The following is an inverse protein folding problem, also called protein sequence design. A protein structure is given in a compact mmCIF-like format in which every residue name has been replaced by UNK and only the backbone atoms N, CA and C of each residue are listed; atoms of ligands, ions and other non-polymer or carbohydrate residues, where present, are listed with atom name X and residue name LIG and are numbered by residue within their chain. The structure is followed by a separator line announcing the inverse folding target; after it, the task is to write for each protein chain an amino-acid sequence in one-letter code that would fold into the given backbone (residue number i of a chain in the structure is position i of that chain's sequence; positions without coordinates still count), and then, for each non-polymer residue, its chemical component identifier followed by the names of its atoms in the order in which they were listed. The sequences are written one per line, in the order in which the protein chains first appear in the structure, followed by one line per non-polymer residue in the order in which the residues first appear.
data_IF_999149184243
#
_entry.id   IF_999149184243
#
_cell.length_a   1.000
_cell.length_b   1.000
_cell.length_c   1.000
_cell.angle_alpha   90.00
_cell.angle_beta   90.00
_cell.angle_gamma   90.00
#
_symmetry.space_group_name_H-M   'P 1'
#
loop_
_entity.id
_entity.type
_entity.pdbx_description
1 polymer ?
#
# COMPACT_ATOMS: atom_id res chain seq x y z
N UNK A 1 5.01 9.93 -12.80
CA UNK A 1 6.69 9.75 -13.14
C UNK A 1 6.88 9.92 -14.30
N UNK A 2 8.13 10.12 -14.64
CA UNK A 2 8.85 10.03 -15.92
C UNK A 2 8.74 8.47 -16.95
N UNK A 3 8.48 7.92 -16.10
CA UNK A 3 8.60 6.03 -16.67
C UNK A 3 7.46 5.26 -16.55
N UNK A 4 6.62 6.59 -16.40
CA UNK A 4 5.11 5.42 -16.47
C UNK A 4 4.59 5.23 -17.82
N UNK A 5 3.94 4.10 -17.70
CA UNK A 5 3.18 3.61 -19.34
C UNK A 5 2.19 2.82 -18.60
N UNK A 6 1.02 2.74 -19.34
CA UNK A 6 -0.34 1.68 -18.94
C UNK A 6 0.39 0.10 -18.82
N UNK A 7 1.17 -0.28 -19.72
CA UNK A 7 1.52 -1.55 -19.51
C UNK A 7 2.23 -1.40 -17.66
N UNK A 8 2.96 -0.95 -17.18
CA UNK A 8 3.48 -0.80 -16.29
C UNK A 8 2.69 -0.60 -14.55
N UNK A 9 1.44 0.12 -15.61
CA UNK A 9 0.19 0.10 -14.57
C UNK A 9 0.01 -0.87 -14.29
N UNK A 10 -0.73 -2.24 -15.65
CA UNK A 10 -1.03 -3.29 -15.12
C UNK A 10 -0.51 -4.39 -14.42
N UNK A 11 1.16 -4.09 -14.74
CA UNK A 11 2.15 -4.83 -14.14
C UNK A 11 1.86 -4.78 -12.53
N UNK A 12 1.79 -3.32 -12.22
CA UNK A 12 1.82 -2.90 -10.67
C UNK A 12 0.37 -3.16 -9.97
N UNK A 13 -0.27 -3.45 -10.86
CA UNK A 13 -2.12 -3.77 -10.29
C UNK A 13 -1.88 -5.68 -10.27
N UNK A 14 -1.32 -5.90 -11.52
CA UNK A 14 -1.20 -7.54 -10.67
C UNK A 14 -0.03 -8.29 -9.42
N UNK A 15 1.03 -7.24 -9.38
CA UNK A 15 1.82 -7.16 -7.85
C UNK A 15 1.06 -7.44 -7.18
N UNK A 16 0.29 -5.80 -7.32
CA UNK A 16 -0.16 -5.44 -5.90
C UNK A 16 -1.51 -6.39 -5.42
N UNK A 17 -2.47 -6.77 -6.28
CA UNK A 17 -2.91 -7.82 -5.95
C UNK A 17 -2.37 -9.04 -5.53
N UNK A 18 -1.32 -9.90 -6.31
CA UNK A 18 -0.84 -11.02 -5.75
C UNK A 18 0.05 -10.77 -4.40
N UNK A 19 0.58 -9.84 -3.88
CA UNK A 19 1.11 -9.44 -2.85
C UNK A 19 0.10 -9.67 -1.84
N UNK A 20 -1.33 -9.30 -1.74
CA UNK A 20 -2.30 -9.06 -0.96
C UNK A 20 -3.19 -9.74 -0.56
N UNK A 21 -3.56 -10.89 -1.91
CA UNK A 21 -4.17 -11.98 -1.72
C UNK A 21 -3.38 -13.34 -1.98
N UNK A 22 -1.99 -13.61 -2.11
CA UNK A 22 -0.99 -14.75 -2.22
C UNK A 22 -1.42 -15.66 -0.99
N UNK A 23 -1.04 -14.90 0.38
CA UNK A 23 -1.11 -15.65 1.32
C UNK A 23 0.61 -15.89 1.91
N UNK A 24 0.96 -15.12 0.99
CA UNK A 24 2.84 -15.80 0.45
C UNK A 24 3.41 -14.96 2.40
N UNK A 25 2.82 -14.16 2.80
CA UNK A 25 3.57 -13.45 4.21
C UNK A 25 3.00 -13.11 4.80
N UNK A 26 3.50 -13.27 5.88
CA UNK A 26 3.09 -13.27 7.72
C UNK A 26 1.79 -12.27 7.82
N UNK A 27 2.43 -10.77 7.00
CA UNK A 27 1.89 -9.69 7.29
C UNK A 27 2.43 -8.94 5.63
N UNK A 28 1.63 -8.09 5.78
CA UNK A 28 1.27 -7.13 4.67
C UNK A 28 0.94 -5.56 4.50
N UNK A 29 1.73 -4.65 4.51
CA UNK A 29 1.56 -3.11 4.62
C UNK A 29 1.24 -2.56 3.19
N UNK A 30 0.05 -2.25 3.23
CA UNK A 30 -0.44 -1.69 1.61
C UNK A 30 -0.38 -0.11 1.28
N UNK A 31 1.34 0.23 1.38
CA UNK A 31 1.10 2.00 1.02
C UNK A 31 0.84 2.06 -0.08
N UNK A 32 0.30 1.59 -1.73
CA UNK A 32 -0.20 1.85 -2.41
C UNK A 32 -1.73 2.47 -1.83
N UNK A 33 -2.33 1.76 -0.56
CA UNK A 33 -3.58 2.12 -0.60
C UNK A 33 -3.56 3.18 0.32
N UNK A 34 -2.39 3.51 1.29
CA UNK A 34 -2.68 4.56 2.14
C UNK A 34 -1.77 5.83 1.76
N UNK A 35 -1.08 6.28 0.66
CA UNK A 35 -0.46 6.88 -0.29
C UNK A 35 -1.58 7.81 -1.71
N UNK A 36 -2.47 6.29 -1.94
CA UNK A 36 -2.97 6.80 -3.71
C UNK A 36 -4.45 7.89 -3.37
N UNK A 37 -4.76 8.43 -4.15
CA UNK A 37 -6.41 9.00 -4.11
C UNK A 37 -7.08 8.10 -4.10
N UNK A 38 -8.21 8.51 -3.59
CA UNK A 38 -9.55 7.39 -3.18
C UNK A 38 -10.19 7.73 -4.28
N UNK A 39 -10.31 8.79 -4.92
CA UNK A 39 -10.74 9.41 -6.31
C UNK A 39 -10.27 9.06 -7.27
N UNK A 40 -9.01 9.03 -7.89
CA UNK A 40 -8.05 8.28 -8.85
C UNK A 40 -7.13 7.47 -7.75
N UNK A 41 -7.04 5.91 -8.17
CA UNK A 41 -6.24 5.38 -7.24
C UNK A 41 -4.37 5.41 -8.44
N UNK A 42 -4.63 5.85 -9.37
CA UNK A 42 -3.38 5.38 -10.48
C UNK A 42 -2.15 6.91 -9.47
N UNK A 43 -2.60 7.68 -8.83
CA UNK A 43 -2.22 9.25 -8.21
C UNK A 43 -1.79 8.69 -6.99
N UNK A 44 -0.99 9.76 -6.17
CA UNK A 44 -1.06 10.19 -4.81
C UNK A 44 -2.23 10.67 -4.66
N UNK A 45 -2.54 11.02 -3.56
CA UNK A 45 -3.21 12.04 -2.85
C UNK A 45 -3.00 13.30 -3.17
N UNK A 46 -3.37 14.30 -3.23
CA UNK A 46 -3.36 15.46 -2.77
C UNK A 46 -2.67 16.10 -1.69
N UNK A 47 -0.84 16.14 -1.79
CA UNK A 47 -0.27 16.79 -0.68
C UNK A 47 0.92 15.76 -0.54
N UNK A 48 0.83 14.77 -1.11
CA UNK A 48 1.90 13.98 -0.51
C UNK A 48 2.76 13.50 -0.88
N UNK A 49 3.28 14.09 -2.69
CA UNK A 49 4.17 14.50 -3.40
C UNK A 49 4.64 15.50 -3.28
N UNK A 50 5.62 15.57 -4.26
CA UNK A 50 6.29 17.55 -4.52
C UNK A 50 6.17 17.60 -6.16
N UNK A 51 5.52 16.99 -7.17
CA UNK A 51 4.84 16.65 -8.06
C UNK A 51 5.45 16.17 -9.06
N UNK A 52 6.62 14.96 -8.89
CA UNK A 52 7.42 14.19 -9.57
C UNK A 52 6.36 12.73 -9.75
N UNK A 53 5.41 12.57 -9.24
CA UNK A 53 4.33 11.84 -9.22
C UNK A 53 5.22 9.77 -9.31
N UNK A 54 6.46 10.46 -7.88
CA UNK A 54 7.20 8.81 -7.84
C UNK A 54 7.16 8.97 -5.98
N UNK A 55 7.85 10.18 -5.38
CA UNK A 55 8.43 9.91 -4.46
C UNK A 55 7.04 10.35 -3.67
N UNK A 56 6.63 9.98 -2.08
CA UNK A 56 5.88 10.61 -1.02
C UNK A 56 7.01 11.55 -0.39
N UNK A 57 6.51 12.95 -0.14
CA UNK A 57 7.19 14.10 0.61
C UNK A 57 6.62 13.57 2.54
N UNK A 58 6.69 14.20 3.07
CA UNK A 58 6.86 14.05 4.73
C UNK A 58 5.43 13.74 5.09
N UNK A 59 4.43 14.03 4.62
CA UNK A 59 3.27 13.46 4.79
C UNK A 59 2.78 12.14 3.80
N UNK A 60 3.06 12.42 3.00
CA UNK A 60 3.27 10.77 2.31
C UNK A 60 3.62 9.57 2.75
N UNK A 61 5.08 9.99 3.28
CA UNK A 61 6.06 8.99 4.38
C UNK A 61 5.60 8.84 5.74
N UNK A 62 4.78 10.19 6.45
CA UNK A 62 4.22 9.78 7.50
C UNK A 62 3.00 8.78 7.14
N UNK A 63 2.35 8.76 6.73
CA UNK A 63 1.37 8.30 6.40
C UNK A 63 1.29 6.55 6.17
N UNK A 64 2.21 6.37 5.77
CA UNK A 64 2.95 4.89 5.52
C UNK A 64 3.42 4.58 6.83
N UNK A 65 4.70 5.87 7.49
CA UNK A 65 4.60 5.08 9.05
C UNK A 65 3.28 5.36 9.57
N UNK A 66 2.51 5.47 9.65
CA UNK A 66 1.62 5.70 10.66
C UNK A 66 0.55 4.24 10.41
N UNK A 67 0.59 3.40 9.15
CA UNK A 67 -0.19 2.97 8.57
C UNK A 67 0.17 1.28 9.20
N UNK A 68 1.67 1.11 9.85
CA UNK A 68 2.52 -0.17 9.84
C UNK A 68 1.54 -0.46 11.86
N UNK A 69 1.33 -1.91 11.72
CA UNK A 69 0.44 -1.80 12.65
C UNK A 69 1.54 -3.35 13.60
N UNK A 70 2.41 -2.46 14.57
CA UNK A 70 3.54 -2.89 15.16
C UNK A 70 3.11 -3.95 16.00
N UNK A 71 2.05 -4.76 15.79
CA UNK A 71 1.73 -6.26 16.18
C UNK A 71 2.32 -7.01 15.77
N UNK A 72 2.49 -6.73 13.97
CA UNK A 72 3.25 -7.88 13.14
C UNK A 72 4.29 -8.18 13.92
N UNK A 73 5.27 -7.52 14.79
CA UNK A 73 6.29 -8.05 15.25
C UNK A 73 6.24 -8.97 16.64
N UNK A 74 5.21 -8.87 17.43
CA UNK A 74 5.05 -9.18 18.45
C UNK A 74 4.98 -10.95 18.71
N UNK A 75 5.08 -11.79 17.77
CA UNK A 75 5.08 -12.64 17.70
C UNK A 75 3.71 -13.68 18.34
N UNK A 76 2.71 -12.85 18.67
CA UNK A 76 1.28 -13.42 18.83
C UNK A 76 0.61 -13.22 17.47
N UNK A 77 0.84 -14.05 16.64
CA UNK A 77 -0.42 -14.21 15.40
C UNK A 77 -1.46 -13.34 15.60
N UNK A 78 -1.80 -12.47 14.75
CA UNK A 78 -2.99 -12.12 14.83
C UNK A 78 -3.86 -13.39 14.69
N UNK A 79 -4.36 -13.56 15.14
CA UNK A 79 -5.83 -14.61 15.14
C UNK A 79 -6.62 -13.91 14.02
N UNK A 80 -6.77 -14.56 12.67
CA UNK A 80 -7.83 -14.99 11.91
C UNK A 80 -9.16 -15.03 13.00
N UNK A 81 -9.65 -13.95 12.55
CA UNK A 81 -11.64 -13.71 13.19
C UNK A 81 -11.94 -15.16 12.66
N UNK A 82 -11.93 -16.13 12.82
CA UNK A 82 -12.64 -17.24 12.62
C UNK A 82 -13.87 -16.82 12.93
N UNK A 83 -15.01 -16.88 11.53
CA UNK A 83 -16.32 -16.63 11.48
C UNK A 83 -16.50 -17.71 12.74
N UNK A 84 -17.77 -17.25 13.85
CA UNK A 84 -18.75 -17.77 14.54
C UNK A 84 -20.18 -18.08 13.42
N UNK A 85 -20.14 -19.31 13.29
CA UNK A 85 -21.47 -19.94 12.73
C UNK A 85 -22.57 -19.28 12.15
#
# INVERSE_FOLDING_TARGET
AAYYSEQGEEIRQAVNRWIRTSGTFDAVVDYDAVTRDPANPKVFKMGFNDGDHLHPNDAGYKSMADSIDLRIFSGKSASAAAKKD
#
